data_IF_875918246804
#
_entry.id   IF_875918246804
#
_cell.length_a   1.000
_cell.length_b   1.000
_cell.length_c   1.000
_cell.angle_alpha   90.00
_cell.angle_beta   90.00
_cell.angle_gamma   90.00
#
_symmetry.space_group_name_H-M   'P 1'
#
loop_
_entity.id
_entity.type
_entity.pdbx_description
1 polymer ?
#
# COMPACT_ATOMS: atom_id res chain seq x y z
N UNK A 1 10.99 -14.34 18.95
CA UNK A 1 9.99 -12.83 19.37
C UNK A 1 9.01 -12.59 18.12
N UNK A 2 8.03 -12.66 18.37
CA UNK A 2 6.92 -12.46 18.10
C UNK A 2 6.83 -11.44 17.12
N UNK A 3 7.86 -10.82 15.77
CA UNK A 3 8.03 -9.89 14.81
C UNK A 3 6.35 -9.08 14.76
N UNK A 4 6.16 -7.91 16.11
CA UNK A 4 4.75 -7.22 15.65
C UNK A 4 4.16 -6.56 14.59
N UNK A 5 3.39 -6.20 14.27
CA UNK A 5 3.02 -6.03 12.96
C UNK A 5 3.97 -4.72 12.36
N UNK A 6 4.18 -3.99 13.14
CA UNK A 6 5.27 -3.07 12.88
C UNK A 6 6.59 -3.25 13.58
N UNK A 7 8.55 -3.11 13.14
CA UNK A 7 9.12 -2.71 13.74
C UNK A 7 8.67 -1.68 15.16
N UNK A 8 9.55 -1.94 16.38
CA UNK A 8 9.35 -0.66 16.92
C UNK A 8 10.14 0.89 16.13
N UNK A 9 9.41 1.98 16.38
CA UNK A 9 10.18 2.84 15.68
C UNK A 9 11.30 3.43 15.71
N UNK A 10 12.11 4.25 15.36
CA UNK A 10 13.52 4.18 14.80
C UNK A 10 13.52 5.65 15.84
N UNK A 11 14.45 5.61 17.15
CA UNK A 11 14.84 6.43 17.70
C UNK A 11 15.04 7.84 17.36
N UNK A 12 14.36 8.70 17.77
CA UNK A 12 14.50 10.58 17.60
C UNK A 12 13.38 10.87 16.64
N UNK A 13 12.65 10.01 16.21
CA UNK A 13 10.96 10.00 15.31
C UNK A 13 10.15 10.16 16.16
N UNK A 14 9.22 11.79 15.59
CA UNK A 14 8.35 11.98 16.20
C UNK A 14 7.36 10.47 16.38
N UNK A 15 7.58 9.19 15.78
CA UNK A 15 6.18 8.38 16.16
C UNK A 15 7.13 7.53 16.95
N UNK A 16 8.29 7.62 17.57
CA UNK A 16 8.77 6.97 18.55
C UNK A 16 8.69 7.48 19.91
N UNK A 17 8.69 8.75 19.85
CA UNK A 17 8.35 9.70 21.01
C UNK A 17 6.62 9.42 20.83
N UNK A 18 5.91 9.43 19.99
CA UNK A 18 4.30 8.90 20.48
C UNK A 18 4.09 7.82 20.97
N UNK A 19 4.96 5.97 20.43
CA UNK A 19 5.02 5.21 21.29
C UNK A 19 5.58 5.61 22.85
N UNK A 20 6.57 5.93 23.13
CA UNK A 20 6.85 6.10 23.96
C UNK A 20 6.46 7.40 25.37
N UNK A 21 6.24 8.46 24.66
CA UNK A 21 5.02 9.61 25.62
C UNK A 21 3.33 9.52 25.15
N UNK A 22 2.96 8.76 24.33
CA UNK A 22 1.95 8.78 24.61
C UNK A 22 1.39 7.43 24.45
N UNK A 23 0.24 6.64 23.42
CA UNK A 23 0.67 5.38 23.63
C UNK A 23 0.68 4.52 21.95
N UNK A 24 1.32 3.57 22.29
CA UNK A 24 0.88 2.48 21.54
C UNK A 24 0.15 0.81 21.31
N UNK A 25 -0.45 0.83 20.58
CA UNK A 25 -1.68 -0.89 21.17
C UNK A 25 -1.68 -1.28 19.47
N UNK A 26 -1.32 -2.84 19.74
CA UNK A 26 -1.51 -3.48 18.74
C UNK A 26 -2.30 -4.50 19.40
N UNK A 27 -3.28 -5.02 18.40
CA UNK A 27 -4.35 -5.67 18.10
C UNK A 27 -4.46 -6.37 16.71
N UNK A 28 -4.81 -7.48 16.87
CA UNK A 28 -5.59 -8.29 15.69
C UNK A 28 -4.34 -7.68 14.98
N UNK A 29 -4.79 -6.88 13.45
CA UNK A 29 -4.33 -6.55 12.56
C UNK A 29 -3.65 -5.38 12.23
N UNK A 30 -3.79 -4.72 13.34
CA UNK A 30 -3.61 -3.50 13.22
C UNK A 30 -2.76 -3.29 14.43
N UNK A 31 -1.68 -1.90 14.15
CA UNK A 31 -1.25 -1.28 15.36
C UNK A 31 -1.48 0.57 15.55
N UNK A 32 -1.95 0.76 16.43
CA UNK A 32 -2.22 2.31 16.70
C UNK A 32 -1.04 3.29 17.14
N UNK A 33 -0.55 4.51 17.22
CA UNK A 33 -0.05 5.12 17.94
C UNK A 33 -1.07 6.84 18.63
N UNK A 34 -0.77 7.05 19.58
CA UNK A 34 -1.24 8.45 19.61
C UNK A 34 -0.17 8.88 20.16
N UNK A 35 -0.78 10.24 19.95
CA UNK A 35 0.36 11.69 19.96
C UNK A 35 0.11 11.65 21.38
N UNK A 36 0.89 12.45 22.32
CA UNK A 36 1.23 12.41 23.82
C UNK A 36 0.22 13.51 24.34
N UNK A 37 -0.04 14.12 23.53
CA UNK A 37 -1.14 14.96 23.69
C UNK A 37 -2.66 14.75 23.51
N UNK A 38 -3.02 13.76 22.90
CA UNK A 38 -4.20 12.88 22.56
C UNK A 38 -5.15 14.04 21.27
N UNK A 39 -3.53 14.83 20.65
CA UNK A 39 -4.50 15.30 19.35
C UNK A 39 -4.17 14.77 17.63
N UNK A 40 -4.04 13.73 17.98
CA UNK A 40 -3.77 12.83 16.77
C UNK A 40 -3.86 11.29 17.03
N UNK A 41 -3.80 10.62 16.32
CA UNK A 41 -4.10 9.25 16.27
C UNK A 41 -3.46 8.68 14.46
N UNK A 42 -2.48 7.46 14.81
CA UNK A 42 -2.24 7.00 13.60
C UNK A 42 -2.42 5.61 13.44
N UNK A 43 -3.03 4.89 12.67
CA UNK A 43 -3.04 3.49 12.77
C UNK A 43 -2.30 2.96 11.06
N UNK A 44 -2.06 1.64 11.98
CA UNK A 44 -1.69 0.87 10.57
C UNK A 44 -1.96 -0.38 10.61
N UNK A 45 -3.09 -0.87 9.49
CA UNK A 45 -3.80 -1.78 9.55
C UNK A 45 -3.30 -2.68 8.56
N UNK A 46 -2.96 -4.12 8.33
CA UNK A 46 -2.29 -4.65 7.50
C UNK A 46 -3.06 -5.63 7.08
N UNK A 47 -3.02 -6.35 5.86
CA UNK A 47 -3.78 -7.25 5.16
C UNK A 47 -5.86 -7.55 4.98
N UNK A 48 -6.39 -6.48 5.83
CA UNK A 48 -7.55 -6.18 5.55
C UNK A 48 -7.48 -5.09 6.12
N UNK A 49 -8.20 -3.76 5.42
CA UNK A 49 -9.10 -3.99 4.25
C UNK A 49 -8.26 -4.09 2.75
N UNK A 50 -6.98 -3.79 3.04
CA UNK A 50 -6.12 -4.10 1.70
C UNK A 50 -4.72 -4.87 1.74
N UNK A 51 -4.20 -5.07 0.77
CA UNK A 51 -3.09 -5.90 0.70
C UNK A 51 -1.89 -4.80 1.34
N UNK A 52 -0.93 -5.65 2.06
CA UNK A 52 0.06 -4.40 2.41
C UNK A 52 -0.17 -3.75 4.09
N UNK A 53 0.10 -2.56 3.72
CA UNK A 53 -0.01 -1.76 4.98
C UNK A 53 -1.31 -0.43 4.46
N UNK A 54 -2.06 -0.19 5.38
CA UNK A 54 -3.01 0.64 5.05
C UNK A 54 -2.77 2.26 6.26
N UNK A 55 -1.88 2.80 6.06
CA UNK A 55 -1.50 3.50 7.20
C UNK A 55 -2.83 4.75 6.77
N UNK A 56 -3.14 5.36 8.23
CA UNK A 56 -4.10 6.29 8.51
C UNK A 56 -3.91 7.23 9.32
N UNK A 57 -3.82 8.62 9.45
CA UNK A 57 -3.77 9.69 10.39
C UNK A 57 -4.91 10.49 10.42
N UNK A 58 -5.75 10.81 11.71
CA UNK A 58 -6.21 11.31 12.35
C UNK A 58 -6.37 12.63 13.21
N UNK A 59 -7.18 13.51 13.32
CA UNK A 59 -7.29 14.25 14.26
C UNK A 59 -8.05 13.88 15.28
N UNK A 60 -7.85 13.89 16.72
CA UNK A 60 -8.56 13.59 17.83
C UNK A 60 -8.92 14.98 18.48
N UNK A 61 -10.59 15.07 18.26
CA UNK A 61 -11.16 16.20 19.19
C UNK A 61 -11.69 15.97 20.09
N UNK A 62 -12.26 16.80 21.03
CA UNK A 62 -12.72 17.00 22.39
C UNK A 62 -14.24 16.28 21.74
N UNK A 63 -14.65 16.92 20.64
CA UNK A 63 -16.18 16.43 20.47
C UNK A 63 -16.31 14.90 19.71
N UNK A 64 -15.74 14.45 19.75
CA UNK A 64 -15.79 13.09 19.24
C UNK A 64 -15.77 12.90 17.47
N UNK A 65 -15.46 13.99 16.77
CA UNK A 65 -15.28 14.10 15.43
C UNK A 65 -14.15 13.81 14.90
N UNK A 66 -13.48 12.74 14.86
CA UNK A 66 -11.85 12.22 14.69
C UNK A 66 -11.86 12.30 12.82
N UNK A 67 -10.92 13.41 12.17
CA UNK A 67 -11.46 13.82 11.18
C UNK A 67 -9.65 13.32 10.22
N UNK A 68 -9.65 12.51 9.51
CA UNK A 68 -9.22 12.06 8.76
C UNK A 68 -8.00 12.81 8.02
N UNK A 69 -6.88 13.09 8.18
CA UNK A 69 -6.19 14.30 7.86
C UNK A 69 -4.73 13.52 6.94
N UNK A 70 -4.51 12.22 6.78
CA UNK A 70 -3.95 11.42 6.27
C UNK A 70 -4.25 10.26 5.73
N UNK A 71 -4.12 9.73 4.57
CA UNK A 71 -4.34 8.02 4.32
C UNK A 71 -2.87 7.71 3.02
N UNK A 72 -2.56 6.48 3.32
CA UNK A 72 -1.51 6.12 2.09
C UNK A 72 -1.71 4.58 1.96
N UNK A 73 -1.47 3.39 0.94
CA UNK A 73 -1.44 2.32 1.33
C UNK A 73 0.16 2.06 0.54
N UNK A 74 0.93 0.98 1.46
CA UNK A 74 2.14 0.36 0.89
C UNK A 74 2.26 -0.90 1.51
N UNK A 75 3.38 -1.61 0.49
CA UNK A 75 3.44 -3.03 0.41
C UNK A 75 4.45 -3.53 1.06
N UNK A 76 4.93 -2.70 1.64
CA UNK A 76 6.76 -3.08 2.17
C UNK A 76 6.59 -2.52 3.29
N UNK A 77 6.55 -3.47 4.61
CA UNK A 77 6.86 -3.51 6.33
C UNK A 77 7.88 -2.34 6.73
N UNK A 78 9.46 -1.99 6.18
CA UNK A 78 10.12 -1.52 6.78
C UNK A 78 9.79 -0.11 6.33
N UNK A 79 8.84 0.40 4.92
CA UNK A 79 8.48 1.30 4.04
C UNK A 79 7.27 1.90 4.90
N UNK A 80 6.65 1.14 5.13
CA UNK A 80 5.36 1.08 6.16
C UNK A 80 5.91 1.88 7.20
N UNK A 81 6.61 1.79 8.17
CA UNK A 81 7.40 2.15 9.70
C UNK A 81 7.86 3.71 9.30
N UNK A 82 8.96 3.26 7.61
CA UNK A 82 9.03 4.87 7.59
C UNK A 82 7.83 6.14 7.25
N UNK A 83 7.05 5.66 6.45
CA UNK A 83 6.16 6.54 5.76
C UNK A 83 5.06 7.28 6.85
N UNK A 84 4.73 6.12 8.00
CA UNK A 84 3.94 6.35 9.49
C UNK A 84 5.09 7.09 10.24
N UNK A 85 5.76 7.13 10.32
CA UNK A 85 7.44 7.95 11.16
C UNK A 85 7.36 9.65 10.26
N UNK A 86 7.10 9.67 9.36
CA UNK A 86 6.76 10.66 8.36
C UNK A 86 5.74 11.51 7.95
N UNK A 87 4.27 11.05 8.54
CA UNK A 87 3.47 11.39 8.71
C UNK A 87 2.88 11.84 10.36
N UNK A 88 3.71 10.78 11.42
CA UNK A 88 3.77 11.34 12.53
C UNK A 88 4.29 12.77 12.71
N UNK A 89 5.81 12.92 11.96
CA UNK A 89 5.98 14.29 12.32
C UNK A 89 5.74 15.15 11.35
N UNK A 90 4.74 15.40 10.15
CA UNK A 90 4.21 15.99 9.66
C UNK A 90 2.65 16.21 10.01
N UNK A 91 2.10 15.82 11.13
CA UNK A 91 0.96 15.61 11.67
C UNK A 91 0.04 17.42 11.76
N UNK A 92 0.64 18.26 12.05
CA UNK A 92 0.51 19.64 12.60
C UNK A 92 0.64 20.05 11.27
N UNK A 93 1.17 19.87 10.29
CA UNK A 93 1.19 20.72 8.80
C UNK A 93 0.41 20.35 8.05
N UNK A 94 0.21 18.68 7.83
CA UNK A 94 -1.37 17.76 7.54
C UNK A 94 -2.38 18.56 8.13
N UNK A 95 -2.66 18.95 9.27
CA UNK A 95 -3.85 19.34 10.06
C UNK A 95 -4.24 20.94 9.52
N UNK A 96 -2.84 21.73 9.14
CA UNK A 96 -2.65 22.78 8.59
C UNK A 96 -3.51 23.25 7.03
N UNK A 97 -2.81 22.57 6.85
CA UNK A 97 -3.77 22.98 4.76
C UNK A 97 -4.88 21.99 4.49
N UNK A 98 -5.40 21.55 5.52
CA UNK A 98 -6.85 20.30 6.30
C UNK A 98 -8.31 21.36 5.62
N UNK A 99 -7.90 21.54 4.53
CA UNK A 99 -9.65 22.40 3.75
C UNK A 99 -10.70 21.21 3.76
N UNK A 100 -10.18 20.08 3.66
CA UNK A 100 -11.72 19.38 3.49
C UNK A 100 -10.85 18.05 3.25
N UNK A 101 -11.17 17.38 3.90
CA UNK A 101 -10.53 15.77 4.43
C UNK A 101 -10.21 14.50 3.56
N UNK A 102 -11.79 14.45 3.15
CA UNK A 102 -12.15 13.14 2.55
C UNK A 102 -12.36 13.56 1.18
N UNK A 103 -10.88 13.77 0.53
CA UNK A 103 -10.96 13.62 -0.89
C UNK A 103 -10.72 11.98 -1.51
N UNK A 104 -10.76 10.85 -0.51
CA UNK A 104 -10.90 9.63 -0.81
C UNK A 104 -11.95 8.92 -0.07
N UNK A 105 -12.18 7.69 0.01
CA UNK A 105 -13.75 7.22 0.33
C UNK A 105 -13.59 6.81 2.07
N UNK A 106 -14.49 6.96 2.77
CA UNK A 106 -14.48 6.55 4.21
C UNK A 106 -13.66 5.18 4.51
N UNK A 107 -13.91 4.48 3.22
CA UNK A 107 -13.56 2.83 3.69
C UNK A 107 -12.81 2.57 1.90
N UNK A 108 -11.21 2.04 2.30
CA UNK A 108 -10.67 1.57 1.18
C UNK A 108 -10.63 0.57 1.56
N UNK A 109 -11.37 -0.50 0.15
CA UNK A 109 -11.18 -1.74 0.24
C UNK A 109 -10.20 -2.11 -0.92
N UNK A 110 -10.13 -3.29 -0.63
CA UNK A 110 -8.88 -3.97 -1.57
C UNK A 110 -9.18 -3.87 -3.19
N UNK A 111 -10.86 -4.10 -3.37
CA UNK A 111 -10.95 -3.39 -4.80
C UNK A 111 -10.54 -2.04 -5.42
N UNK A 112 -10.61 -1.20 -4.36
CA UNK A 112 -10.36 0.11 -4.85
C UNK A 112 -8.81 0.75 -4.91
N UNK A 113 -8.21 -0.23 -4.06
CA UNK A 113 -6.70 -0.08 -4.40
C UNK A 113 -6.05 -0.80 -5.39
N UNK A 114 -6.43 -2.23 -5.52
CA UNK A 114 -6.14 -3.20 -7.06
C UNK A 114 -6.52 -2.64 -7.63
N UNK A 115 -5.27 -2.29 -8.61
CA UNK A 115 -4.96 -1.68 -10.28
C UNK A 115 -6.17 -2.65 -10.99
N UNK A 116 -7.48 -2.40 -11.68
CA UNK A 116 -7.73 -3.44 -12.62
C UNK A 116 -6.80 -3.98 -13.62
N UNK A 117 -7.75 -5.41 -13.89
CA UNK A 117 -6.88 -6.19 -14.94
C UNK A 117 -6.62 -5.49 -16.12
N UNK A 118 -5.07 -5.01 -16.56
CA UNK A 118 -4.57 -4.81 -17.91
C UNK A 118 -5.55 -5.50 -18.96
N UNK A 119 -6.11 -4.36 -19.74
CA UNK A 119 -6.67 -4.09 -20.57
C UNK A 119 -6.62 -5.44 -22.01
N UNK A 120 -7.26 -6.10 -22.24
CA UNK A 120 -6.78 -6.92 -23.36
C UNK A 120 -6.00 -6.44 -24.68
N UNK A 121 -4.61 -7.07 -24.98
CA UNK A 121 -3.74 -6.14 -26.12
C UNK A 121 -4.38 -6.67 -27.64
N UNK A 122 -4.83 -5.74 -28.35
CA UNK A 122 -4.95 -5.77 -29.64
C UNK A 122 -4.90 -6.73 -30.67
N UNK A 123 -3.39 -7.38 -30.72
CA UNK A 123 -3.21 -8.22 -30.99
C UNK A 123 -3.90 -9.80 -30.54
N UNK A 124 -4.92 -10.18 -29.70
CA UNK A 124 -5.30 -10.74 -28.96
C UNK A 124 -6.64 -10.92 -28.85
N UNK A 125 -7.46 -11.95 -30.06
CA UNK A 125 -8.57 -11.54 -30.10
C UNK A 125 -9.49 -12.79 -29.63
N UNK A 126 -8.79 -13.37 -28.30
CA UNK A 126 -9.62 -13.99 -27.71
C UNK A 126 -8.96 -13.31 -25.65
N UNK A 127 -10.16 -12.70 -25.10
CA UNK A 127 -10.05 -12.67 -24.24
C UNK A 127 -9.85 -13.75 -22.86
N UNK A 128 -10.36 -14.82 -23.02
CA UNK A 128 -10.74 -15.54 -21.92
C UNK A 128 -8.93 -16.25 -21.78
N UNK A 129 -8.65 -15.95 -23.25
CA UNK A 129 -6.75 -16.91 -23.05
C UNK A 129 -6.03 -15.90 -22.57
N UNK A 130 -6.42 -14.51 -22.82
CA UNK A 130 -5.70 -13.32 -21.98
C UNK A 130 -5.82 -13.40 -20.92
N UNK A 131 -7.13 -13.16 -20.52
CA UNK A 131 -7.34 -13.58 -18.72
C UNK A 131 -6.93 -14.55 -18.09
N UNK A 132 -6.89 -15.69 -18.19
CA UNK A 132 -6.13 -17.11 -18.24
C UNK A 132 -4.48 -16.94 -18.17
N UNK A 133 -4.00 -16.60 -19.03
CA UNK A 133 -2.85 -15.58 -19.20
C UNK A 133 -2.12 -15.01 -18.22
N UNK A 134 -2.61 -13.97 -17.92
CA UNK A 134 -2.73 -13.11 -16.91
C UNK A 134 -2.80 -13.66 -15.13
N UNK A 135 -3.84 -14.31 -15.34
CA UNK A 135 -3.79 -15.13 -13.92
C UNK A 135 -3.12 -15.68 -13.62
N UNK A 136 -2.67 -16.85 -14.55
CA UNK A 136 -1.85 -17.35 -14.53
C UNK A 136 0.23 -16.82 -13.95
N UNK A 137 0.32 -15.58 -14.75
CA UNK A 137 1.28 -14.81 -14.73
C UNK A 137 1.43 -14.06 -12.88
N UNK A 138 0.18 -13.62 -12.72
CA UNK A 138 -0.43 -13.26 -11.21
C UNK A 138 -0.21 -14.53 -10.05
N UNK A 139 -0.07 -15.63 -10.47
CA UNK A 139 -0.52 -16.94 -9.41
C UNK A 139 1.35 -16.95 -9.61
N UNK A 140 1.90 -17.28 -10.81
CA UNK A 140 3.20 -17.64 -10.68
C UNK A 140 4.21 -16.23 -9.95
N UNK A 141 3.88 -15.17 -10.23
CA UNK A 141 4.75 -14.04 -9.40
C UNK A 141 4.26 -13.89 -7.96
N UNK A 142 3.38 -14.75 -7.23
CA UNK A 142 2.71 -14.70 -6.09
C UNK A 142 2.89 -12.94 -5.68
N UNK A 143 2.27 -12.18 -6.29
CA UNK A 143 2.50 -10.93 -6.24
C UNK A 143 0.76 -9.97 -6.01
N UNK A 144 0.30 -8.80 -5.77
CA UNK A 144 -1.09 -8.32 -5.35
C UNK A 144 -1.16 -7.57 -6.93
N UNK A 145 -2.09 -8.20 -7.83
CA UNK A 145 -2.47 -7.21 -8.96
C UNK A 145 -2.60 -6.03 -9.17
N UNK A 146 -2.25 -5.27 -7.93
CA UNK A 146 -1.83 -3.52 -7.72
C UNK A 146 -0.31 -3.25 -8.26
N UNK A 147 0.89 -4.37 -7.78
CA UNK A 147 1.75 -4.29 -8.06
C UNK A 147 2.35 -4.88 -9.19
N UNK A 148 2.20 -5.87 -9.60
CA UNK A 148 2.18 -5.64 -11.44
C UNK A 148 2.27 -4.92 -12.27
N UNK A 149 3.12 -4.56 -13.03
CA UNK A 149 2.64 -3.51 -14.44
C UNK A 149 2.73 -4.36 -15.91
N UNK A 150 2.61 -4.60 -16.73
CA UNK A 150 2.38 -5.20 -17.79
C UNK A 150 3.02 -4.18 -18.34
N UNK A 151 4.32 -4.64 -18.98
CA UNK A 151 4.98 -3.97 -19.91
C UNK A 151 5.61 -5.24 -21.09
N UNK A 152 6.43 -4.98 -22.25
CA UNK A 152 6.73 -5.39 -23.35
C UNK A 152 8.18 -5.40 -23.78
N UNK A 153 8.62 -6.69 -23.70
CA UNK A 153 10.19 -7.08 -24.07
C UNK A 153 10.29 -7.40 -25.02
N UNK A 154 11.39 -7.46 -25.98
CA UNK A 154 11.67 -7.68 -26.84
C UNK A 154 12.96 -8.84 -26.82
N UNK A 155 13.01 -9.81 -27.19
CA UNK A 155 14.08 -11.13 -26.81
C UNK A 155 14.04 -11.79 -28.02
N UNK A 156 15.18 -11.36 -28.49
CA UNK A 156 16.00 -12.15 -29.41
C UNK A 156 14.98 -11.93 -30.95
N UNK A 157 14.41 -10.41 -31.03
CA UNK A 157 13.66 -10.03 -32.23
C UNK A 157 12.30 -10.76 -31.89
N UNK A 158 11.72 -11.11 -30.70
CA UNK A 158 10.27 -11.71 -30.71
C UNK A 158 9.66 -10.55 -29.47
N UNK A 159 8.55 -10.19 -29.50
CA UNK A 159 7.94 -9.39 -28.71
C UNK A 159 7.14 -10.59 -27.31
N UNK A 160 7.02 -10.07 -25.94
CA UNK A 160 6.80 -11.25 -24.77
C UNK A 160 6.12 -9.77 -24.00
N UNK A 161 4.88 -10.26 -23.51
CA UNK A 161 4.21 -9.37 -22.78
C UNK A 161 4.67 -10.09 -21.14
N UNK A 162 5.27 -9.34 -20.06
CA UNK A 162 6.02 -9.44 -18.61
C UNK A 162 4.88 -8.55 -17.65
N UNK A 163 4.90 -9.15 -16.58
CA UNK A 163 4.25 -8.60 -15.80
C UNK A 163 5.98 -8.37 -14.83
N UNK A 164 6.13 -6.95 -14.12
CA UNK A 164 6.65 -6.54 -14.19
C UNK A 164 6.84 -5.51 -12.62
N UNK A 165 7.70 -5.67 -11.50
CA UNK A 165 7.50 -5.14 -10.58
C UNK A 165 8.85 -5.06 -9.83
N UNK A 166 8.59 -3.98 -8.31
CA UNK A 166 10.10 -4.13 -7.81
C UNK A 166 10.15 -4.64 -6.00
N UNK A 167 11.13 -5.49 -6.32
CA UNK A 167 11.45 -5.74 -4.92
C UNK A 167 12.33 -5.13 -4.29
N UNK A 168 12.19 -4.16 -3.34
CA UNK A 168 13.26 -3.32 -3.41
C UNK A 168 14.30 -2.86 -3.94
N UNK A 169 15.30 -3.33 -4.10
CA UNK A 169 16.35 -2.34 -5.50
C UNK A 169 15.80 -3.28 -6.53
N UNK A 170 15.79 -4.58 -6.61
CA UNK A 170 15.72 -5.42 -7.47
C UNK A 170 14.19 -4.94 -8.45
N UNK A 171 14.37 -5.02 -10.05
CA UNK A 171 13.35 -5.27 -10.59
C UNK A 171 13.22 -6.45 -10.80
N UNK A 172 12.17 -7.20 -11.11
CA UNK A 172 11.88 -8.85 -10.73
C UNK A 172 10.40 -8.62 -12.42
N UNK A 173 10.87 -9.35 -13.13
CA UNK A 173 9.51 -10.04 -13.85
C UNK A 173 8.84 -11.18 -14.15
N UNK A 174 7.99 -11.73 -14.26
CA UNK A 174 7.32 -12.80 -14.89
C UNK A 174 6.64 -12.66 -16.04
N UNK A 175 6.93 -13.69 -16.68
CA UNK A 175 6.43 -13.80 -18.48
C UNK A 175 4.74 -14.27 -18.12
N UNK A 176 4.09 -13.55 -19.14
CA UNK A 176 2.38 -13.69 -19.60
C UNK A 176 2.36 -14.63 -20.62
N UNK A 177 2.33 -13.58 -21.79
CA UNK A 177 2.27 -14.29 -23.05
C UNK A 177 3.58 -13.75 -24.24
N UNK A 178 3.12 -13.93 -25.19
CA UNK A 178 3.80 -13.58 -26.57
C UNK A 178 3.02 -12.59 -26.88
N UNK A 179 4.05 -11.39 -27.71
CA UNK A 179 2.47 -10.45 -28.01
C UNK A 179 2.35 -10.42 -28.92
N UNK A 180 2.48 -11.97 -30.04
CA UNK A 180 1.93 -12.10 -31.28
C UNK A 180 1.74 -13.67 -31.01
N UNK A 181 0.34 -14.29 -30.80
CA UNK A 181 0.16 -15.47 -30.47
C UNK A 181 -0.05 -16.58 -31.35
N UNK A 182 0.26 -15.64 -32.94
CA UNK A 182 0.77 -16.68 -34.11
C UNK A 182 1.12 -18.10 -34.03
#
# INVERSE_FOLDING_TARGET
>A
MTDGILPDPPEGTELARWASDGQRHERANIVTFVHPKQKYSLAVDVDDPVYGYLIRLWTVDEDGRDERIGQTVVDDRDFALQVASEMAAAADELAAVHRKPSLGPDVVYREDVDRGEPDVPEEWDDNDAWEEALENAFEAADIPRSKGTLTTKTIDGRDYYYLQWREGETITSQYVAPVNPR
#
